data_IF_520394939024
#
_entry.id   IF_520394939024
#
_cell.length_a   1.000
_cell.length_b   1.000
_cell.length_c   1.000
_cell.angle_alpha   90.00
_cell.angle_beta   90.00
_cell.angle_gamma   90.00
#
_symmetry.space_group_name_H-M   'P 1'
#
loop_
_entity.id
_entity.type
_entity.pdbx_description
1 polymer ?
#
# COMPACT_ATOMS: atom_id res chain seq x y z
N UNK A 1 15.46 -37.59 -45.26
CA UNK A 1 14.32 -37.44 -44.27
C UNK A 1 14.34 -35.67 -44.65
N UNK A 2 12.96 -35.34 -44.91
CA UNK A 2 12.72 -34.20 -45.47
C UNK A 2 12.08 -33.48 -44.23
N UNK A 3 12.61 -32.35 -43.35
CA UNK A 3 11.49 -31.54 -42.59
C UNK A 3 10.76 -30.53 -43.61
N UNK A 4 9.61 -30.91 -43.11
CA UNK A 4 8.25 -30.05 -43.33
C UNK A 4 8.27 -28.82 -42.39
N UNK A 5 9.16 -27.45 -42.77
CA UNK A 5 8.19 -26.22 -42.05
C UNK A 5 6.57 -25.71 -42.32
N UNK A 6 6.31 -25.97 -41.18
CA UNK A 6 4.83 -25.24 -41.15
C UNK A 6 4.87 -23.82 -40.87
N UNK A 7 3.50 -23.36 -41.97
CA UNK A 7 4.58 -21.65 -41.85
C UNK A 7 3.40 -21.38 -40.68
N UNK A 8 3.49 -20.70 -39.63
CA UNK A 8 2.80 -19.87 -38.18
C UNK A 8 2.03 -18.32 -39.00
N UNK A 9 1.19 -18.40 -39.61
CA UNK A 9 0.38 -17.14 -39.97
C UNK A 9 -0.15 -16.31 -38.55
N UNK A 10 0.67 -15.36 -38.12
CA UNK A 10 0.43 -14.36 -37.48
C UNK A 10 -0.55 -13.43 -38.03
N UNK A 11 -1.70 -13.38 -37.28
CA UNK A 11 -2.77 -12.78 -37.57
C UNK A 11 -2.62 -11.13 -36.87
N UNK A 12 -1.86 -10.26 -37.49
CA UNK A 12 -1.76 -8.87 -36.89
C UNK A 12 -3.39 -8.29 -36.83
N UNK A 13 -3.80 -7.87 -35.48
CA UNK A 13 -4.94 -7.36 -34.80
C UNK A 13 -4.65 -6.08 -34.80
N UNK A 14 -4.60 -5.29 -36.37
CA UNK A 14 -4.86 -3.87 -35.86
C UNK A 14 -5.62 -3.39 -35.13
N UNK A 15 -5.74 -3.36 -33.72
CA UNK A 15 -6.52 -2.36 -33.07
C UNK A 15 -7.15 -1.15 -33.05
N UNK A 16 -7.99 -0.68 -33.76
CA UNK A 16 -8.48 0.81 -34.18
C UNK A 16 -8.35 2.13 -33.09
N UNK A 17 -7.95 2.91 -33.09
CA UNK A 17 -7.92 4.29 -31.92
C UNK A 17 -8.84 4.41 -31.52
N UNK A 18 -10.43 3.72 -31.63
CA UNK A 18 -11.76 3.41 -31.32
C UNK A 18 -11.63 2.85 -30.23
N UNK A 19 -11.22 1.30 -30.80
CA UNK A 19 -11.32 0.06 -29.67
C UNK A 19 -10.58 0.39 -28.76
N UNK A 20 -9.53 1.02 -28.40
CA UNK A 20 -8.47 1.40 -27.32
C UNK A 20 -8.97 1.87 -26.63
N UNK A 21 -9.40 3.74 -27.00
CA UNK A 21 -10.85 4.12 -26.17
C UNK A 21 -11.85 3.33 -25.49
N UNK A 22 -12.09 2.57 -25.86
CA UNK A 22 -14.01 1.83 -25.33
C UNK A 22 -12.81 1.37 -24.55
N UNK A 23 -11.82 0.18 -24.46
CA UNK A 23 -11.39 -0.18 -23.58
C UNK A 23 -10.74 0.21 -22.51
N UNK A 24 -10.69 1.38 -22.42
CA UNK A 24 -10.28 2.33 -21.26
C UNK A 24 -10.78 2.76 -20.26
N UNK A 25 -12.22 2.53 -20.30
CA UNK A 25 -13.68 2.67 -19.04
C UNK A 25 -13.59 1.70 -18.20
N UNK A 26 -13.59 2.83 -16.87
CA UNK A 26 -13.50 1.82 -15.50
C UNK A 26 -14.98 0.34 -15.60
N UNK A 27 -14.61 -0.48 -15.64
CA UNK A 27 -15.66 -1.57 -15.52
C UNK A 27 -15.89 -2.20 -14.07
N UNK A 28 -16.82 -2.50 -13.55
CA UNK A 28 -17.41 -2.84 -12.23
C UNK A 28 -16.95 -3.77 -11.94
N UNK A 29 -16.45 -4.09 -10.60
CA UNK A 29 -15.57 -5.25 -10.09
C UNK A 29 -15.86 -5.55 -9.17
N UNK A 30 -15.96 -6.63 -8.51
CA UNK A 30 -16.63 -7.23 -7.36
C UNK A 30 -15.64 -8.71 -6.79
N UNK A 31 -14.82 -8.49 -5.68
CA UNK A 31 -13.65 -9.33 -4.83
C UNK A 31 -14.94 -10.55 -5.07
N UNK A 32 -14.24 -12.13 -5.79
CA UNK A 32 -14.94 -12.84 -5.41
C UNK A 32 -13.40 -14.09 -5.08
N UNK A 33 -13.31 -14.56 -4.45
CA UNK A 33 -12.18 -15.69 -4.13
C UNK A 33 -12.99 -17.11 -4.74
N UNK A 34 -12.24 -17.82 -5.28
CA UNK A 34 -12.89 -19.48 -5.56
C UNK A 34 -12.82 -20.12 -4.04
N UNK A 35 -13.99 -20.98 -3.84
CA UNK A 35 -13.60 -22.04 -2.32
C UNK A 35 -12.80 -22.50 -2.30
N UNK A 36 -11.84 -23.21 -3.41
CA UNK A 36 -10.91 -23.78 -3.76
C UNK A 36 -9.48 -23.56 -2.86
N UNK A 37 -9.81 -22.30 -3.56
CA UNK A 37 -8.50 -21.44 -3.01
C UNK A 37 -8.81 -21.08 -1.20
N UNK A 38 -9.84 -20.83 -0.73
CA UNK A 38 -9.85 -21.48 0.76
C UNK A 38 -9.53 -22.32 1.28
N UNK A 39 -9.85 -23.67 0.65
CA UNK A 39 -9.80 -25.00 0.91
C UNK A 39 -8.59 -25.02 0.83
N UNK A 40 -7.73 -24.38 0.09
CA UNK A 40 -6.40 -24.97 -0.39
C UNK A 40 -5.37 -24.47 1.01
N UNK A 41 -5.48 -22.77 1.29
CA UNK A 41 -5.29 -22.36 2.55
C UNK A 41 -5.95 -22.86 3.59
N UNK A 42 -6.62 -23.25 3.93
CA UNK A 42 -7.11 -23.81 5.22
C UNK A 42 -6.38 -25.44 5.22
N UNK A 43 -6.48 -26.25 3.93
CA UNK A 43 -5.02 -27.02 4.22
C UNK A 43 -3.76 -27.14 4.68
N UNK A 44 -3.47 -26.08 3.65
CA UNK A 44 -1.93 -25.44 3.88
C UNK A 44 -1.66 -24.83 5.44
N UNK A 45 -2.58 -24.19 5.76
CA UNK A 45 -2.63 -23.84 7.53
C UNK A 45 -2.40 -25.81 8.36
N UNK A 46 -2.89 -26.01 7.87
CA UNK A 46 -3.01 -27.84 8.54
C UNK A 46 -1.54 -28.30 8.48
N UNK A 47 -0.72 -27.87 7.42
CA UNK A 47 0.24 -28.87 7.75
C UNK A 47 1.70 -27.82 8.19
N UNK A 48 0.98 -26.79 8.72
CA UNK A 48 2.18 -25.99 8.99
C UNK A 48 3.31 -26.15 10.35
N UNK A 49 4.45 -26.23 9.09
CA UNK A 49 5.64 -26.36 10.20
C UNK A 49 6.23 -25.56 10.83
N UNK A 50 5.92 -25.08 11.86
CA UNK A 50 6.77 -24.24 13.13
C UNK A 50 8.17 -24.43 13.35
N UNK A 51 8.64 -23.21 12.99
CA UNK A 51 10.64 -23.14 13.73
C UNK A 51 10.01 -23.05 15.07
N UNK A 52 11.62 -23.80 15.68
CA UNK A 52 11.48 -23.56 17.57
C UNK A 52 11.05 -22.06 17.75
N UNK A 53 10.80 -21.95 18.87
CA UNK A 53 10.96 -20.95 19.40
C UNK A 53 12.46 -20.20 20.35
N UNK A 54 13.10 -19.10 19.20
CA UNK A 54 14.68 -18.86 20.53
C UNK A 54 14.84 -18.51 22.17
N UNK A 55 15.36 -19.24 22.69
CA UNK A 55 15.58 -18.62 23.66
C UNK A 55 15.04 -17.10 24.12
N UNK A 56 15.09 -16.84 25.03
CA UNK A 56 14.76 -15.30 25.38
C UNK A 56 13.41 -14.59 25.67
N UNK A 57 13.28 -13.17 25.21
CA UNK A 57 11.85 -12.58 25.47
C UNK A 57 10.94 -12.82 24.23
N UNK A 58 9.80 -13.02 24.38
CA UNK A 58 9.00 -13.46 22.92
C UNK A 58 9.11 -12.04 21.83
N UNK A 59 8.90 -12.29 20.70
CA UNK A 59 9.41 -11.17 19.85
C UNK A 59 10.67 -10.47 19.89
N UNK A 60 11.71 -10.78 20.71
CA UNK A 60 13.25 -10.56 20.44
C UNK A 60 13.63 -10.54 19.12
N UNK A 61 13.59 -11.82 18.65
CA UNK A 61 13.89 -12.45 17.17
C UNK A 61 13.17 -12.13 16.38
N UNK A 62 11.85 -11.29 16.31
CA UNK A 62 10.71 -11.37 14.95
C UNK A 62 9.54 -11.95 15.97
N UNK A 63 8.98 -12.58 14.69
CA UNK A 63 7.70 -13.39 15.14
C UNK A 63 7.59 -14.50 16.21
N UNK A 64 6.98 -13.41 17.31
CA UNK A 64 6.67 -14.85 18.15
C UNK A 64 5.65 -16.10 17.61
N UNK A 65 6.63 -17.60 17.87
CA UNK A 65 5.86 -18.91 17.47
C UNK A 65 4.79 -19.00 18.10
N UNK A 66 4.62 -19.27 19.40
CA UNK A 66 3.19 -19.17 19.98
C UNK A 66 1.62 -18.53 19.65
N UNK A 67 1.96 -17.01 19.37
CA UNK A 67 1.24 -16.14 18.93
C UNK A 67 0.95 -16.51 17.73
N UNK A 68 1.70 -16.53 16.77
CA UNK A 68 1.45 -17.13 15.34
C UNK A 68 0.64 -18.51 15.34
N UNK A 69 1.22 -19.36 16.28
CA UNK A 69 0.48 -20.76 15.74
C UNK A 69 -1.02 -20.66 16.63
N UNK A 70 -1.33 -19.58 17.69
CA UNK A 70 -2.86 -19.04 17.70
C UNK A 70 -3.35 -18.29 16.81
N UNK A 71 -2.79 -17.40 16.01
CA UNK A 71 -3.21 -16.88 14.73
C UNK A 71 -3.72 -17.46 13.62
N UNK A 72 -2.71 -18.85 13.69
CA UNK A 72 -2.68 -19.66 12.10
C UNK A 72 -4.32 -20.72 12.60
N UNK A 73 -4.03 -20.93 13.42
CA UNK A 73 -5.08 -21.93 14.17
C UNK A 73 -6.82 -21.32 14.34
N UNK A 74 -6.42 -20.00 14.41
CA UNK A 74 -7.85 -18.99 14.45
C UNK A 74 -8.30 -19.08 12.97
N UNK A 75 -7.34 -18.56 12.05
CA UNK A 75 -7.16 -18.48 10.15
C UNK A 75 -7.78 -20.07 10.03
N UNK A 76 -7.46 -20.81 10.07
CA UNK A 76 -7.61 -21.88 9.78
C UNK A 76 -9.79 -22.49 10.28
N UNK A 77 -10.09 -22.41 11.75
CA UNK A 77 -11.08 -22.77 11.85
C UNK A 77 -12.09 -21.82 11.95
N UNK A 78 -11.46 -20.32 12.48
CA UNK A 78 -12.42 -19.65 13.22
C UNK A 78 -12.89 -18.62 12.37
N UNK A 79 -11.88 -17.96 11.25
CA UNK A 79 -12.06 -16.65 10.80
C UNK A 79 -12.73 -16.40 9.42
N UNK A 80 -13.67 -16.17 8.93
CA UNK A 80 -14.36 -16.28 7.92
C UNK A 80 -14.30 -15.28 6.68
N UNK A 81 -13.20 -15.49 5.88
CA UNK A 81 -13.23 -14.91 4.66
C UNK A 81 -14.18 -14.13 4.19
N UNK A 82 -15.65 -14.92 3.90
CA UNK A 82 -16.71 -14.72 3.34
C UNK A 82 -17.08 -13.44 3.70
N UNK A 83 -16.87 -13.35 5.20
CA UNK A 83 -17.71 -11.99 6.25
C UNK A 83 -16.92 -10.44 5.53
N UNK A 84 -15.25 -10.95 5.41
CA UNK A 84 -14.55 -10.05 5.32
C UNK A 84 -14.83 -9.02 3.32
N UNK A 85 -14.95 -10.56 2.33
CA UNK A 85 -15.40 -10.00 1.23
C UNK A 85 -16.40 -9.56 1.14
N UNK A 86 -17.28 -9.35 1.83
CA UNK A 86 -18.59 -8.90 1.63
C UNK A 86 -18.99 -7.61 2.21
N UNK A 87 -17.36 -7.06 3.39
CA UNK A 87 -17.31 -5.90 3.93
C UNK A 87 -16.69 -5.00 2.68
N UNK A 88 -15.54 -5.80 2.07
CA UNK A 88 -15.50 -4.66 1.19
C UNK A 88 -15.93 -4.43 -0.33
N UNK A 89 -16.82 -6.05 -1.06
CA UNK A 89 -18.09 -5.73 -1.84
C UNK A 89 -19.00 -4.87 -1.47
N UNK A 90 -19.00 -4.05 -0.44
CA UNK A 90 -20.44 -3.43 0.30
C UNK A 90 -20.05 -1.62 -0.62
N UNK A 91 -18.78 -2.00 -1.06
CA UNK A 91 -18.31 -0.57 -1.71
C UNK A 91 -18.30 -1.28 -2.99
N UNK A 92 -19.02 0.31 -3.71
CA UNK A 92 -18.52 0.26 -5.42
C UNK A 92 -16.80 0.10 -5.51
N UNK A 93 -16.85 -0.92 -6.56
CA UNK A 93 -15.59 -1.18 -6.83
C UNK A 93 -15.31 -1.28 -8.48
N UNK A 94 -14.20 -0.94 -8.53
CA UNK A 94 -14.32 -0.86 -10.44
C UNK A 94 -12.19 -1.41 -10.53
N UNK A 95 -12.09 -1.87 -11.58
CA UNK A 95 -11.22 -1.94 -12.46
C UNK A 95 -10.97 -1.13 -13.71
N UNK A 96 -9.90 -0.17 -14.37
CA UNK A 96 -9.14 0.41 -15.39
C UNK A 96 -8.52 -0.17 -15.83
N UNK A 97 -8.03 -0.26 -17.18
CA UNK A 97 -6.75 0.38 -18.03
C UNK A 97 -5.61 0.73 -17.45
N UNK A 98 -4.92 0.93 -17.07
CA UNK A 98 -4.17 2.30 -16.75
C UNK A 98 -2.29 1.44 -16.75
N UNK A 99 -1.43 1.93 -17.57
CA UNK A 99 0.19 1.60 -18.02
C UNK A 99 0.20 0.14 -18.09
N UNK A 100 -0.56 -0.41 -18.82
CA UNK A 100 -0.27 -1.99 -19.10
C UNK A 100 -0.79 -3.29 -17.58
N UNK A 101 -1.66 -2.78 -16.95
CA UNK A 101 -2.52 -2.94 -16.14
C UNK A 101 -3.65 -2.79 -15.62
N UNK A 102 -4.35 -3.49 -15.32
CA UNK A 102 -5.86 -3.55 -14.81
C UNK A 102 -5.46 -2.89 -12.90
N UNK A 103 -6.17 -1.63 -12.79
CA UNK A 103 -6.43 -0.58 -11.38
C UNK A 103 -7.30 -1.06 -11.06
N UNK A 104 -7.40 -1.40 -9.65
CA UNK A 104 -8.72 -1.54 -8.89
C UNK A 104 -8.36 -0.38 -8.23
N UNK A 105 -9.81 -0.32 -8.13
CA UNK A 105 -9.96 0.79 -6.92
C UNK A 105 -11.38 0.87 -5.99
N UNK A 106 -11.76 1.66 -5.14
CA UNK A 106 -12.99 1.91 -4.81
C UNK A 106 -13.30 2.80 -4.86
N UNK A 107 -14.58 3.39 -5.62
CA UNK A 107 -14.73 4.92 -5.75
C UNK A 107 -16.05 4.91 -4.99
N UNK A 108 -16.08 5.98 -4.24
CA UNK A 108 -17.32 6.13 -3.42
C UNK A 108 -17.91 7.87 -3.12
N UNK A 109 -19.00 8.25 -3.79
CA UNK A 109 -19.14 9.31 -3.73
C UNK A 109 -19.80 9.82 -2.73
N UNK A 110 -19.08 11.02 -2.01
CA UNK A 110 -19.20 12.08 -1.13
C UNK A 110 -20.88 12.40 -1.15
N UNK A 111 -21.36 12.37 0.60
CA UNK A 111 -22.58 13.04 0.04
C UNK A 111 -23.17 13.96 0.64
N UNK A 112 -22.44 15.02 0.08
CA UNK A 112 -22.57 16.76 0.54
C UNK A 112 -22.41 17.08 -0.55
N UNK A 113 -22.83 19.14 -0.38
CA UNK A 113 -22.90 19.93 -1.61
C UNK A 113 -21.60 19.85 -2.88
N UNK A 114 -20.63 19.73 -2.39
CA UNK A 114 -19.65 19.94 -3.43
C UNK A 114 -18.30 18.90 -3.04
N UNK A 115 -18.28 17.75 -2.95
CA UNK A 115 -17.29 16.79 -2.27
C UNK A 115 -16.13 16.79 -2.86
N UNK A 116 -15.07 17.39 -2.03
CA UNK A 116 -13.70 17.25 -2.66
C UNK A 116 -13.17 16.08 -2.89
N UNK A 117 -12.94 15.63 -4.50
CA UNK A 117 -12.19 14.37 -4.50
C UNK A 117 -10.93 14.10 -3.90
N UNK A 118 -10.78 12.78 -3.20
CA UNK A 118 -9.68 12.50 -2.78
C UNK A 118 -9.29 11.07 -2.77
N UNK A 119 -7.64 10.98 -3.92
CA UNK A 119 -7.36 9.98 -3.75
C UNK A 119 -6.70 9.50 -2.26
N UNK A 120 -7.43 8.08 -1.69
CA UNK A 120 -6.53 7.82 -0.71
C UNK A 120 -5.81 6.14 -0.94
N UNK A 121 -4.35 6.48 -0.61
CA UNK A 121 -3.09 5.54 -0.69
C UNK A 121 -2.78 4.68 0.19
N UNK A 122 -3.04 3.70 0.44
CA UNK A 122 -2.54 2.47 1.40
C UNK A 122 -0.78 2.04 0.93
N UNK A 123 -0.05 1.66 2.11
CA UNK A 123 1.44 1.23 1.99
C UNK A 123 1.58 -0.06 2.28
N UNK A 124 3.12 -0.61 2.27
CA UNK A 124 2.74 -2.34 2.34
C UNK A 124 3.22 -1.85 4.33
N UNK A 125 2.67 -3.42 4.83
CA UNK A 125 2.20 -4.16 4.08
C UNK A 125 0.59 -4.27 4.47
N UNK A 126 0.19 -2.73 4.13
CA UNK A 126 -1.23 -2.76 4.58
C UNK A 126 -1.52 -2.80 3.15
N UNK A 127 -3.31 -2.20 3.16
CA UNK A 127 -3.90 -3.05 1.43
C UNK A 127 -5.16 -1.77 2.08
N UNK A 128 -6.17 -1.56 0.79
CA UNK A 128 -7.31 -1.14 0.82
C UNK A 128 -8.42 -1.53 1.99
N UNK A 129 -7.90 -2.51 2.77
CA UNK A 129 -8.98 -2.81 3.94
C UNK A 129 -8.65 -1.75 5.14
N UNK A 130 -7.62 -0.80 4.93
CA UNK A 130 -7.10 -0.15 5.88
C UNK A 130 -7.95 0.76 5.89
N UNK A 131 -8.82 0.85 4.88
CA UNK A 131 -9.41 2.29 4.49
C UNK A 131 -11.54 1.93 4.61
N UNK A 132 -11.67 0.98 4.98
CA UNK A 132 -13.17 0.50 4.89
C UNK A 132 -14.15 1.13 6.21
N UNK A 133 -13.23 1.22 7.38
CA UNK A 133 -13.70 1.90 8.24
C UNK A 133 -13.91 3.61 8.14
N UNK A 134 -12.92 3.95 7.66
CA UNK A 134 -12.82 5.44 7.62
C UNK A 134 -13.55 5.85 6.04
N UNK A 135 -13.90 5.45 5.17
CA UNK A 135 -13.98 5.94 3.72
C UNK A 135 -15.75 6.34 4.23
N UNK A 136 -16.81 5.76 5.17
CA UNK A 136 -17.89 5.84 5.48
C UNK A 136 -18.11 7.79 6.07
N UNK A 137 -16.68 7.85 7.30
CA UNK A 137 -16.22 8.89 7.87
C UNK A 137 -16.11 10.22 7.18
N UNK A 138 -15.70 9.80 5.89
CA UNK A 138 -15.38 11.16 4.84
C UNK A 138 -16.22 10.78 3.76
N UNK A 139 -16.85 9.94 3.32
CA UNK A 139 -18.11 10.46 2.24
C UNK A 139 -19.40 10.84 2.62
N UNK A 140 -19.83 10.57 4.06
CA UNK A 140 -20.80 10.91 4.79
C UNK A 140 -20.60 11.63 5.64
N UNK A 141 -19.93 12.42 6.38
CA UNK A 141 -19.02 13.69 7.38
C UNK A 141 -20.74 13.88 8.34
N UNK A 142 -21.52 14.13 7.58
CA UNK A 142 -23.02 14.20 8.65
C UNK A 142 -23.85 13.00 9.41
N UNK A 143 -23.73 12.03 9.05
CA UNK A 143 -23.81 10.15 9.32
C UNK A 143 -23.25 10.45 10.65
N UNK A 144 -22.02 11.01 10.94
CA UNK A 144 -21.06 11.02 11.94
C UNK A 144 -21.04 11.96 12.85
N UNK A 145 -21.69 13.12 12.84
CA UNK A 145 -21.74 14.44 13.25
C UNK A 145 -21.04 15.54 12.99
N UNK A 146 -20.18 15.41 11.81
CA UNK A 146 -19.68 16.58 10.94
C UNK A 146 -20.31 17.48 9.92
N UNK A 147 -19.81 18.39 9.16
CA UNK A 147 -20.32 19.15 8.08
C UNK A 147 -20.74 18.85 7.03
N UNK A 148 -21.43 18.41 6.47
CA UNK A 148 -21.67 17.84 4.91
C UNK A 148 -21.21 18.51 4.05
N UNK A 149 -20.64 19.83 4.37
CA UNK A 149 -19.93 20.42 3.61
C UNK A 149 -18.02 19.94 3.47
N UNK A 150 -17.61 19.04 4.39
CA UNK A 150 -16.70 18.54 4.54
C UNK A 150 -17.03 17.41 3.75
N UNK A 151 -17.55 16.45 2.74
CA UNK A 151 -17.55 15.51 2.83
C UNK A 151 -16.36 15.41 1.36
N UNK A 152 -16.16 14.32 1.19
CA UNK A 152 -14.98 14.05 0.16
C UNK A 152 -15.51 12.86 -0.85
N UNK A 153 -15.61 12.83 -2.09
CA UNK A 153 -15.83 11.77 -2.92
C UNK A 153 -14.52 11.05 -2.77
N UNK A 154 -14.46 9.17 -2.33
CA UNK A 154 -12.83 8.95 -2.14
C UNK A 154 -12.71 7.51 -3.60
N UNK A 155 -11.66 8.37 -3.65
CA UNK A 155 -10.98 7.03 -4.47
C UNK A 155 -9.37 6.51 -4.04
N UNK A 156 -10.13 5.28 -3.44
CA UNK A 156 -9.03 4.16 -2.88
C UNK A 156 -8.42 3.05 -3.67
N UNK A 157 -7.68 3.24 -4.54
CA UNK A 157 -6.49 2.05 -5.25
C UNK A 157 -6.15 1.42 -4.36
N UNK A 158 -6.59 -0.38 -4.91
CA UNK A 158 -5.06 -0.94 -4.38
C UNK A 158 -4.04 -0.63 -5.16
N UNK A 159 -2.83 0.08 -4.62
CA UNK A 159 -1.76 0.36 -5.39
C UNK A 159 -1.23 -0.25 -6.47
N UNK A 160 -0.62 0.34 -7.60
CA UNK A 160 0.11 -0.80 -8.87
C UNK A 160 0.69 -1.95 -8.10
N UNK A 161 0.78 -3.41 -8.62
CA UNK A 161 1.83 -4.09 -8.23
C UNK A 161 0.89 -4.70 -6.89
N UNK A 162 0.16 -4.36 -6.06
CA UNK A 162 -0.41 -4.70 -4.92
C UNK A 162 -1.97 -5.28 -4.88
N UNK A 163 -2.47 -6.22 -4.31
CA UNK A 163 -3.74 -6.62 -3.69
C UNK A 163 -4.34 -6.99 -5.43
N UNK A 164 -5.83 -6.32 -5.65
CA UNK A 164 -6.44 -6.72 -6.92
C UNK A 164 -5.89 -5.84 -8.27
N UNK A 165 -4.53 -4.92 -7.92
CA UNK A 165 -4.08 -4.69 -8.99
C UNK A 165 -2.50 -5.22 -9.69
N UNK A 166 -2.61 -6.17 -9.19
CA UNK A 166 -1.99 -7.67 -9.52
C UNK A 166 -2.11 -9.00 -10.09
N UNK A 167 -1.37 -8.86 -11.20
CA UNK A 167 -1.80 -10.09 -11.99
C UNK A 167 -0.26 -10.54 -12.27
N UNK A 168 -0.34 -12.16 -12.43
CA UNK A 168 1.21 -12.51 -12.89
C UNK A 168 1.89 -12.03 -14.47
N UNK A 169 3.19 -12.24 -14.21
CA UNK A 169 3.70 -11.56 -15.48
C UNK A 169 3.26 -10.05 -16.03
N UNK A 170 2.79 -8.95 -15.15
CA UNK A 170 2.82 -7.71 -15.22
C UNK A 170 3.93 -7.05 -14.88
N UNK A 171 4.30 -6.14 -15.76
CA UNK A 171 5.52 -4.82 -15.42
C UNK A 171 5.48 -4.63 -13.71
N UNK A 172 6.84 -4.36 -12.78
CA UNK A 172 6.33 -3.81 -11.57
C UNK A 172 6.83 -2.06 -11.44
N UNK A 173 6.35 -1.70 -10.66
CA UNK A 173 6.23 -0.52 -10.23
C UNK A 173 7.13 0.36 -9.25
N UNK A 174 7.92 1.39 -9.71
CA UNK A 174 8.29 2.42 -8.50
C UNK A 174 7.36 3.46 -7.55
N UNK A 175 7.54 4.13 -7.12
CA UNK A 175 7.24 5.56 -6.56
C UNK A 175 6.08 6.24 -7.42
N UNK A 176 7.51 6.17 -9.02
CA UNK A 176 7.41 7.74 -9.95
C UNK A 176 6.23 7.00 -10.58
N UNK A 177 6.24 5.39 -11.17
CA UNK A 177 5.53 5.00 -11.60
C UNK A 177 4.02 4.68 -11.31
N UNK A 178 3.89 4.75 -10.22
CA UNK A 178 2.59 4.73 -9.14
C UNK A 178 2.26 5.79 -9.48
N UNK A 179 2.71 6.94 -8.93
CA UNK A 179 2.67 8.15 -9.00
C UNK A 179 2.08 8.78 -10.34
N UNK A 180 2.40 8.61 -11.25
CA UNK A 180 1.88 8.63 -12.48
C UNK A 180 0.66 7.95 -13.20
N UNK A 181 0.78 6.80 -12.83
CA UNK A 181 -0.48 6.21 -13.13
C UNK A 181 -1.54 6.58 -12.18
N UNK A 182 -1.29 6.63 -10.88
CA UNK A 182 -3.03 7.39 -10.00
C UNK A 182 -3.65 8.87 -10.59
N UNK A 183 -2.11 9.16 -11.07
CA UNK A 183 -2.64 10.94 -11.35
C UNK A 183 -3.62 10.81 -12.78
N UNK A 184 -3.15 10.00 -13.65
CA UNK A 184 -3.80 9.13 -14.76
C UNK A 184 -5.33 8.77 -14.60
N UNK A 185 -5.26 7.90 -13.36
CA UNK A 185 -6.87 7.55 -12.79
C UNK A 185 -7.50 8.54 -12.42
N UNK A 186 -7.28 9.53 -11.79
CA UNK A 186 -7.92 10.60 -11.23
C UNK A 186 -8.40 11.65 -12.56
N UNK A 187 -7.30 12.01 -13.68
CA UNK A 187 -7.51 13.04 -13.96
C UNK A 187 -8.27 12.27 -15.63
N UNK A 188 -7.78 11.82 -16.48
CA UNK A 188 -7.89 10.83 -17.71
C UNK A 188 -8.82 9.92 -17.18
N UNK A 189 -9.65 8.91 -16.41
CA UNK A 189 -9.73 8.08 -16.22
C UNK A 189 -11.02 8.61 -15.38
N UNK A 190 -11.11 9.38 -14.51
CA UNK A 190 -12.13 9.62 -13.71
C UNK A 190 -12.92 11.26 -14.05
N UNK A 191 -11.68 11.98 -14.74
CA UNK A 191 -11.91 13.54 -15.13
C UNK A 191 -12.26 14.17 -14.21
N UNK A 192 -11.93 14.21 -13.04
CA UNK A 192 -11.69 15.00 -11.60
C UNK A 192 -10.29 15.70 -12.23
N UNK A 193 -10.48 16.72 -12.58
CA UNK A 193 -9.03 17.61 -13.42
C UNK A 193 -8.20 18.46 -12.20
N UNK A 194 -8.51 18.45 -10.65
CA UNK A 194 -8.02 18.57 -9.39
C UNK A 194 -8.48 17.67 -8.09
N UNK A 195 -7.39 17.28 -7.70
CA UNK A 195 -8.00 16.31 -6.71
C UNK A 195 -7.11 16.96 -5.31
N UNK A 196 -7.61 16.00 -4.10
CA UNK A 196 -6.74 16.05 -2.60
C UNK A 196 -5.74 14.68 -2.58
N UNK A 197 -5.02 14.48 -2.12
CA UNK A 197 -4.15 13.26 -2.23
C UNK A 197 -3.77 12.73 -0.52
N UNK A 198 -4.09 11.87 0.04
CA UNK A 198 -3.56 11.46 0.97
C UNK A 198 -2.69 9.95 1.17
N UNK A 199 -1.93 10.00 2.07
CA UNK A 199 -1.29 8.22 2.37
C UNK A 199 -0.33 8.24 3.37
N UNK A 200 -0.33 7.06 3.68
CA UNK A 200 0.67 6.82 4.85
C UNK A 200 1.86 5.68 3.76
N UNK A 201 2.99 5.79 4.88
CA UNK A 201 3.98 4.47 4.08
C UNK A 201 4.37 4.91 2.92
N UNK A 202 4.05 3.99 1.81
CA UNK A 202 4.24 4.03 0.15
C UNK A 202 3.28 5.19 -0.28
N UNK A 203 2.21 5.12 0.14
CA UNK A 203 0.72 6.30 -0.13
C UNK A 203 1.24 7.70 0.29
N UNK A 204 2.44 7.50 1.07
CA UNK A 204 2.57 9.31 1.84
C UNK A 204 4.12 9.53 0.89
N UNK A 205 4.74 8.76 0.44
CA UNK A 205 5.61 9.04 -0.39
C UNK A 205 5.54 8.99 -1.65
N UNK A 206 4.55 8.47 -2.45
CA UNK A 206 3.33 8.61 -3.39
C UNK A 206 2.78 9.73 -3.82
N UNK A 207 1.86 10.16 -2.39
CA UNK A 207 1.17 11.85 -2.36
C UNK A 207 2.34 12.78 -2.79
N UNK A 208 3.65 13.16 -2.13
CA UNK A 208 4.50 13.49 -2.16
C UNK A 208 5.25 13.59 -3.25
N UNK A 209 5.96 12.83 -4.11
CA UNK A 209 6.07 12.40 -5.14
C UNK A 209 5.37 13.18 -6.27
N UNK A 210 3.89 13.18 -6.13
CA UNK A 210 2.60 13.59 -6.78
C UNK A 210 2.89 14.97 -6.80
N UNK A 211 2.93 16.23 -5.17
CA UNK A 211 2.67 17.12 -4.88
C UNK A 211 4.45 17.62 -5.53
N UNK A 212 5.54 16.66 -6.12
CA UNK A 212 6.65 17.71 -6.22
C UNK A 212 6.31 17.47 -8.29
N UNK A 213 6.10 16.17 -9.04
CA UNK A 213 5.84 16.29 -10.26
C UNK A 213 4.27 16.36 -10.90
N UNK A 214 3.22 16.78 -10.33
CA UNK A 214 1.86 16.86 -10.41
C UNK A 214 1.24 17.69 -9.62
N UNK A 215 2.05 18.65 -9.47
CA UNK A 215 1.27 20.02 -8.53
C UNK A 215 0.17 20.81 -9.21
N UNK A 216 0.16 21.17 -10.35
CA UNK A 216 -0.90 21.45 -11.07
C UNK A 216 -2.59 20.86 -10.97
N UNK A 217 -2.63 19.31 -10.63
CA UNK A 217 -3.35 18.53 -10.56
C UNK A 217 -4.15 18.62 -8.88
N UNK A 218 -3.30 18.65 -8.05
CA UNK A 218 -3.49 18.89 -6.60
C UNK A 218 -4.18 20.29 -5.97
N UNK A 219 -5.23 19.97 -5.21
CA UNK A 219 -5.28 20.71 -4.12
C UNK A 219 -4.47 20.75 -2.89
N UNK A 220 -4.21 19.90 -2.64
CA UNK A 220 -3.46 19.61 -1.63
C UNK A 220 -2.94 18.07 -1.36
N UNK A 221 -2.14 17.81 -0.37
CA UNK A 221 -1.37 16.57 0.09
C UNK A 221 -1.87 16.30 1.55
N UNK A 222 -2.37 15.42 1.94
CA UNK A 222 -1.62 14.74 3.69
C UNK A 222 -1.07 13.62 3.74
N UNK A 223 -0.25 13.61 4.23
CA UNK A 223 0.91 12.29 4.62
C UNK A 223 0.79 11.88 6.23
N UNK A 224 0.52 10.79 6.54
CA UNK A 224 1.14 10.48 7.93
C UNK A 224 2.78 9.94 7.43
N UNK A 225 3.21 9.78 6.44
CA UNK A 225 4.70 9.60 6.65
C UNK A 225 5.71 10.79 5.55
N UNK A 226 6.42 11.37 6.31
CA UNK A 226 7.05 12.41 5.26
C UNK A 226 8.38 12.22 4.30
N UNK A 227 7.98 12.34 2.97
CA UNK A 227 9.37 11.83 1.95
C UNK A 227 10.39 12.98 2.43
N UNK A 228 11.39 12.72 3.13
CA UNK A 228 11.97 13.69 4.19
C UNK A 228 13.48 12.59 3.33
N UNK A 229 14.54 13.22 2.90
CA UNK A 229 15.54 12.56 2.15
C UNK A 229 16.40 12.03 3.98
N UNK A 230 17.12 10.75 3.87
CA UNK A 230 17.77 10.15 4.68
C UNK A 230 19.64 10.08 4.80
N UNK A 231 19.93 10.85 3.71
CA UNK A 231 21.10 10.80 3.22
C UNK A 231 22.14 12.35 4.16
N UNK A 232 23.41 11.56 4.46
CA UNK A 232 24.45 12.90 4.90
C UNK A 232 24.18 14.30 4.81
N UNK A 233 23.72 14.31 3.74
CA UNK A 233 23.44 16.07 3.56
C UNK A 233 22.74 17.11 4.63
N UNK A 234 21.83 15.71 5.73
CA UNK A 234 21.48 16.34 6.97
C UNK A 234 22.32 16.88 7.79
N UNK A 235 23.35 16.49 7.76
CA UNK A 235 24.21 16.54 8.94
C UNK A 235 25.21 17.66 9.32
N UNK A 236 25.36 18.58 8.59
CA UNK A 236 25.71 19.53 9.09
C UNK A 236 24.45 20.90 9.57
N UNK A 237 25.14 21.37 11.15
CA UNK A 237 24.72 22.35 11.57
C UNK A 237 22.91 21.86 12.17
N UNK A 238 23.10 20.73 12.60
CA UNK A 238 21.47 20.06 12.75
C UNK A 238 20.98 20.76 14.27
N UNK A 239 19.92 20.83 14.41
CA UNK A 239 19.18 21.09 16.08
C UNK A 239 19.45 20.16 16.64
N UNK A 240 19.03 20.51 18.21
CA UNK A 240 18.66 19.28 19.42
C UNK A 240 17.93 18.29 18.52
N UNK A 241 16.76 18.64 18.17
CA UNK A 241 15.50 18.32 17.48
C UNK A 241 15.92 17.24 16.38
N UNK A 242 16.82 17.76 14.89
CA UNK A 242 17.32 16.80 14.31
C UNK A 242 18.17 16.02 15.03
N UNK A 243 18.80 16.31 15.51
CA UNK A 243 19.97 15.35 15.85
C UNK A 243 19.38 13.99 17.07
N UNK A 244 18.16 14.54 17.21
CA UNK A 244 17.11 13.06 18.08
C UNK A 244 16.89 12.30 16.73
N UNK A 245 16.40 13.43 15.79
CA UNK A 245 15.41 12.38 15.02
C UNK A 245 16.94 11.50 13.98
N UNK A 246 18.03 12.15 13.62
CA UNK A 246 18.98 11.19 13.25
C UNK A 246 19.54 10.06 13.97
N UNK A 247 19.47 10.10 15.60
CA UNK A 247 19.61 8.72 16.51
C UNK A 247 18.42 7.76 16.35
N UNK A 248 17.67 8.53 16.06
CA UNK A 248 16.52 7.61 15.72
C UNK A 248 16.30 6.95 14.46
N UNK A 249 17.06 7.61 13.67
CA UNK A 249 17.52 6.90 12.27
C UNK A 249 17.98 6.37 12.53
N UNK A 250 18.69 6.55 13.03
CA UNK A 250 20.14 5.12 12.75
C UNK A 250 19.80 4.30 13.84
N UNK A 251 19.45 4.02 14.87
CA UNK A 251 18.73 2.56 15.72
C UNK A 251 18.13 2.51 14.20
N UNK A 252 17.05 2.73 13.97
CA UNK A 252 15.65 2.17 12.88
C UNK A 252 16.38 1.47 11.64
N UNK A 253 17.67 2.01 11.19
CA UNK A 253 18.51 1.70 10.34
C UNK A 253 19.30 0.47 10.40
N UNK A 254 19.23 0.08 11.83
CA UNK A 254 20.33 -1.15 12.24
C UNK A 254 19.45 -2.01 12.61
N UNK A 255 18.11 -1.60 13.54
CA UNK A 255 17.81 -3.15 14.14
C UNK A 255 16.33 -3.06 13.07
N UNK A 256 15.60 -2.29 12.59
CA UNK A 256 14.30 -2.69 11.73
C UNK A 256 14.56 -2.41 10.33
N UNK A 257 15.29 -2.37 10.05
CA UNK A 257 15.35 -2.55 7.95
C UNK A 257 15.83 -3.66 7.05
N UNK A 258 16.11 -5.07 8.32
CA UNK A 258 15.95 -6.33 7.54
C UNK A 258 15.43 -6.61 6.54
N UNK A 259 13.75 -6.14 6.45
CA UNK A 259 13.02 -6.41 5.56
C UNK A 259 13.44 -5.49 4.28
N UNK A 260 13.25 -4.19 4.45
CA UNK A 260 14.10 -3.50 3.53
C UNK A 260 15.21 -3.95 2.65
N UNK A 261 16.08 -4.37 3.16
CA UNK A 261 16.99 -4.95 2.25
C UNK A 261 16.69 -6.11 1.58
N UNK A 262 16.54 -6.75 1.74
CA UNK A 262 15.71 -8.52 1.24
C UNK A 262 14.57 -8.14 0.15
N UNK A 263 13.84 -7.19 0.59
CA UNK A 263 12.68 -6.95 -0.51
C UNK A 263 13.48 -5.55 -1.56
N UNK A 264 14.44 -4.80 -1.03
CA UNK A 264 15.33 -3.96 -2.12
C UNK A 264 16.40 -4.78 -3.30
N UNK A 265 16.75 -5.89 -2.49
CA UNK A 265 17.88 -6.33 -3.62
C UNK A 265 17.20 -7.50 -3.94
N UNK A 266 16.54 -8.75 -3.26
CA UNK A 266 16.48 -10.09 -3.91
C UNK A 266 14.86 -10.39 -3.48
N UNK A 267 14.00 -9.36 -3.83
CA UNK A 267 12.86 -9.66 -3.83
C UNK A 267 12.07 -11.04 -4.13
N UNK A 268 12.13 -11.18 -5.42
CA UNK A 268 11.95 -12.46 -5.86
C UNK A 268 12.33 -13.73 -4.84
N UNK A 269 13.37 -14.00 -4.72
CA UNK A 269 13.85 -15.46 -3.09
C UNK A 269 12.98 -15.37 -2.92
N UNK A 270 12.27 -13.99 -1.83
CA UNK A 270 12.17 -14.06 -0.76
C UNK A 270 10.46 -14.80 -1.07
N UNK A 271 10.21 -13.83 -1.95
CA UNK A 271 8.44 -14.08 -2.64
C UNK A 271 8.49 -15.45 -3.15
N UNK A 272 9.22 -16.66 -2.72
CA UNK A 272 8.83 -18.14 -3.10
C UNK A 272 8.62 -18.79 -1.61
N UNK A 273 8.92 -18.10 -0.33
CA UNK A 273 8.63 -18.80 0.84
C UNK A 273 7.01 -18.16 1.14
N UNK A 274 6.84 -16.62 0.56
CA UNK A 274 5.91 -16.24 1.10
C UNK A 274 4.53 -16.42 0.37
N UNK A 275 4.82 -17.00 -0.78
CA UNK A 275 3.63 -17.33 -1.66
C UNK A 275 3.24 -18.81 -1.19
N UNK A 276 4.08 -19.24 -0.55
CA UNK A 276 3.45 -20.95 -0.77
C UNK A 276 3.60 -21.29 0.73
N UNK A 277 3.88 -20.70 1.83
CA UNK A 277 3.35 -20.45 3.27
C UNK A 277 2.36 -19.31 3.69
N UNK A 278 1.35 -19.97 4.09
CA UNK A 278 0.50 -18.75 4.48
C UNK A 278 1.00 -18.34 5.75
N UNK A 279 1.86 -19.19 6.67
CA UNK A 279 1.99 -18.83 7.93
C UNK A 279 3.33 -18.23 8.12
N UNK A 280 4.30 -18.20 7.02
CA UNK A 280 5.43 -17.60 6.78
C UNK A 280 4.90 -16.28 6.52
N UNK A 281 3.74 -15.68 5.48
CA UNK A 281 3.10 -14.85 4.99
C UNK A 281 2.84 -14.24 6.24
N UNK A 282 1.91 -14.42 6.83
CA UNK A 282 1.48 -14.15 8.43
C UNK A 282 2.25 -13.59 9.33
N UNK A 283 3.49 -13.86 9.77
CA UNK A 283 4.77 -14.13 10.35
C UNK A 283 5.18 -12.63 9.88
N UNK A 284 5.45 -12.93 8.43
CA UNK A 284 6.31 -11.30 7.85
C UNK A 284 5.44 -10.28 7.59
N UNK A 285 4.34 -10.37 7.78
CA UNK A 285 3.29 -9.04 8.21
C UNK A 285 3.01 -8.56 9.37
N UNK A 286 2.59 -9.44 10.33
CA UNK A 286 1.80 -9.28 12.09
C UNK A 286 2.99 -8.78 12.64
N UNK A 287 4.56 -9.10 12.45
CA UNK A 287 5.58 -8.86 12.83
C UNK A 287 5.56 -7.24 12.96
N UNK A 288 5.34 -6.42 11.51
CA UNK A 288 5.21 -4.97 11.27
C UNK A 288 4.25 -4.55 11.82
N UNK A 289 2.87 -5.31 11.45
CA UNK A 289 1.65 -4.60 12.53
C UNK A 289 1.92 -4.38 14.20
N UNK A 290 2.86 -5.41 14.35
CA UNK A 290 2.72 -5.10 15.81
C UNK A 290 3.91 -4.19 16.10
N UNK A 291 5.20 -4.30 15.32
CA UNK A 291 6.45 -2.75 16.04
C UNK A 291 6.11 -1.42 15.34
N UNK A 292 4.84 -1.44 14.23
CA UNK A 292 4.97 -0.28 13.72
C UNK A 292 3.09 0.41 14.79
N UNK A 293 2.94 -0.30 15.78
CA UNK A 293 1.22 -0.03 15.95
C UNK A 293 1.49 0.80 17.32
N UNK A 294 1.36 1.52 17.91
CA UNK A 294 0.90 1.66 19.40
C UNK A 294 -0.04 0.77 20.45
N UNK A 295 0.49 -0.57 19.97
CA UNK A 295 0.01 -1.74 20.86
C UNK A 295 0.57 -1.89 22.14
N UNK A 296 1.68 -1.08 22.71
CA UNK A 296 2.26 -1.67 23.60
C UNK A 296 2.57 -3.02 23.76
N UNK A 297 3.44 -3.48 22.72
CA UNK A 297 3.44 -5.02 22.49
C UNK A 297 2.91 -5.71 22.31
N UNK A 298 1.09 -5.67 22.23
CA UNK A 298 0.19 -6.47 21.75
C UNK A 298 -0.51 -6.18 20.74
N UNK A 299 -0.49 -6.73 19.62
CA UNK A 299 -1.06 -6.16 18.68
C UNK A 299 -2.76 -5.95 18.61
N UNK A 300 -3.37 -6.72 19.33
CA UNK A 300 -4.40 -7.98 19.20
C UNK A 300 -5.28 -6.31 20.32
N UNK A 301 -4.65 -5.33 20.65
CA UNK A 301 -4.96 -4.41 21.31
C UNK A 301 -5.68 -2.99 20.73
N UNK A 302 -4.83 -2.87 19.04
CA UNK A 302 -5.28 -2.17 17.72
C UNK A 302 -5.91 -2.48 17.14
N UNK A 303 -5.80 -4.15 16.68
CA UNK A 303 -6.11 -5.06 15.67
C UNK A 303 -6.82 -6.05 16.02
N UNK A 304 -7.94 -5.80 15.87
CA UNK A 304 -8.53 -7.13 15.63
C UNK A 304 -8.08 -8.37 15.00
N UNK A 305 -7.97 -9.66 15.18
CA UNK A 305 -7.80 -11.00 14.37
C UNK A 305 -8.16 -10.77 12.63
N UNK A 306 -9.72 -10.71 12.90
CA UNK A 306 -10.02 -10.85 11.66
C UNK A 306 -9.57 -9.35 10.72
N UNK A 307 -9.19 -8.25 11.50
CA UNK A 307 -8.61 -7.73 10.84
C UNK A 307 -7.25 -7.43 9.91
N UNK A 308 -6.13 -8.21 11.30
CA UNK A 308 -5.08 -8.98 10.35
C UNK A 308 -5.14 -9.76 9.14
N UNK A 309 -6.39 -10.95 9.85
CA UNK A 309 -6.39 -11.72 8.62
C UNK A 309 -6.99 -11.33 7.21
N UNK A 310 -7.81 -10.38 7.12
CA UNK A 310 -8.46 -9.94 6.27
C UNK A 310 -7.49 -9.42 5.27
N UNK A 311 -6.49 -8.69 5.80
CA UNK A 311 -5.45 -7.93 5.23
C UNK A 311 -4.38 -9.00 4.75
N UNK A 312 -3.73 -9.95 5.37
CA UNK A 312 -2.99 -11.25 5.44
C UNK A 312 -3.47 -11.76 3.95
N UNK A 313 -5.06 -12.40 4.50
CA UNK A 313 -5.52 -13.09 3.33
C UNK A 313 -5.80 -12.18 1.82
N UNK A 314 -5.47 -11.03 1.68
CA UNK A 314 -6.08 -10.80 0.57
C UNK A 314 -4.55 -10.43 -0.28
N UNK A 315 -3.23 -10.95 0.65
CA UNK A 315 -1.84 -10.58 -0.24
C UNK A 315 -1.91 -12.46 -0.43
N UNK A 316 -2.52 -13.20 0.72
CA UNK A 316 -2.66 -14.67 0.28
C UNK A 316 -3.10 -15.17 -1.08
N UNK A 317 -4.37 -14.59 -1.48
CA UNK A 317 -5.21 -14.91 -2.65
C UNK A 317 -5.00 -14.38 -3.36
N UNK A 318 -4.47 -12.99 -3.72
CA UNK A 318 -4.24 -12.43 -4.74
C UNK A 318 -2.43 -12.90 -5.05
N UNK A 319 -2.09 -13.30 -4.27
CA UNK A 319 -0.13 -13.59 -4.78
C UNK A 319 0.74 -12.56 -4.98
N UNK A 320 0.25 -11.68 -4.16
CA UNK A 320 0.71 -9.92 -4.99
C UNK A 320 2.15 -9.74 -3.81
N UNK A 321 1.97 -10.16 -2.73
CA UNK A 321 3.33 -10.53 -1.95
C UNK A 321 4.58 -10.10 -2.44
N UNK A 322 5.07 -10.90 -3.60
CA UNK A 322 6.40 -10.40 -3.89
C UNK A 322 6.60 -9.11 -5.08
N UNK A 323 4.81 -8.94 -5.73
CA UNK A 323 5.17 -7.76 -6.17
C UNK A 323 4.95 -6.78 -5.75
N UNK A 324 4.40 -6.39 -4.37
CA UNK A 324 4.33 -5.47 -3.36
C UNK A 324 5.91 -5.06 -2.44
N UNK A 325 7.10 -5.57 -3.28
CA UNK A 325 8.48 -5.51 -2.67
C UNK A 325 8.60 -4.49 -3.72
N UNK A 326 8.31 -4.14 -5.36
CA UNK A 326 8.96 -3.41 -6.59
C UNK A 326 9.58 -1.78 -5.40
N UNK A 327 8.39 -1.24 -5.17
CA UNK A 327 8.67 0.01 -4.59
C UNK A 327 10.30 -0.14 -3.73
N UNK A 328 10.43 -0.93 -2.84
CA UNK A 328 12.07 -1.01 -1.71
C UNK A 328 12.84 -1.46 -3.05
N UNK A 329 12.67 -2.08 -4.04
CA UNK A 329 13.49 -2.59 -5.19
C UNK A 329 13.76 -1.17 -5.52
N UNK A 330 12.74 -0.51 -6.25
CA UNK A 330 13.29 0.44 -7.29
C UNK A 330 13.87 1.77 -6.58
N UNK A 331 13.61 1.61 -5.28
CA UNK A 331 14.29 2.68 -4.21
C UNK A 331 15.31 2.82 -3.79
N UNK A 332 16.25 1.25 -3.88
CA UNK A 332 17.50 1.32 -3.66
C UNK A 332 17.97 1.51 -5.10
N UNK A 333 17.91 1.37 -6.16
CA UNK A 333 18.38 1.52 -7.04
C UNK A 333 17.89 2.28 -8.25
N UNK A 334 17.06 3.32 -7.71
CA UNK A 334 16.71 4.55 -8.43
C UNK A 334 17.61 6.09 -7.64
N UNK A 335 17.32 7.12 -7.96
CA UNK A 335 17.22 8.20 -7.34
C UNK A 335 16.19 8.30 -6.48
N UNK A 336 16.05 8.85 -5.45
CA UNK A 336 15.12 9.29 -4.88
C UNK A 336 14.08 10.17 -5.19
N UNK A 337 12.94 9.78 -5.72
CA UNK A 337 11.72 10.56 -6.01
C UNK A 337 11.29 11.94 -5.94
N UNK A 338 11.79 12.66 -4.65
CA UNK A 338 12.15 14.25 -5.48
C UNK A 338 14.02 14.71 -5.51
N UNK A 339 13.88 14.80 -6.25
CA UNK A 339 15.23 15.64 -6.40
C UNK A 339 16.07 16.23 -5.55
N UNK A 340 17.42 16.29 -5.76
CA UNK A 340 18.16 17.10 -4.86
C UNK A 340 17.73 18.60 -4.98
N UNK A 341 17.71 19.69 -4.08
CA UNK A 341 16.81 20.66 -4.17
C UNK A 341 15.08 21.07 -4.80
N UNK A 342 15.22 20.00 -5.17
CA UNK A 342 13.50 19.92 -5.54
C UNK A 342 12.34 19.92 -4.33
N UNK A 343 11.54 21.21 -4.33
CA UNK A 343 10.87 21.14 -3.35
C UNK A 343 9.02 20.69 -3.80
N UNK A 344 8.54 20.49 -2.86
CA UNK A 344 6.73 20.48 -3.20
C UNK A 344 6.41 21.45 -2.37
N UNK A 345 5.47 22.13 -3.20
CA UNK A 345 4.76 23.53 -3.10
C UNK A 345 3.32 23.59 -3.04
N UNK A 346 2.60 22.47 -2.92
CA UNK A 346 1.43 22.34 -2.67
C UNK A 346 1.24 22.03 -1.07
N UNK A 347 -0.43 22.93 -1.07
CA UNK A 347 -0.48 22.72 0.86
C UNK A 347 -0.15 21.22 1.08
N UNK A 348 -0.24 21.30 2.29
CA UNK A 348 0.60 19.73 2.89
C UNK A 348 0.28 19.94 4.23
N UNK A 349 -0.65 18.70 4.50
CA UNK A 349 -0.59 18.43 6.16
C UNK A 349 -0.23 17.45 6.54
N UNK A 350 0.44 16.80 7.50
CA UNK A 350 0.82 16.26 7.88
C UNK A 350 0.26 15.71 9.70
N UNK A 351 0.15 14.23 9.65
CA UNK A 351 -0.51 13.79 11.49
C UNK A 351 0.80 12.94 11.38
N UNK A 352 1.58 13.33 12.57
CA UNK A 352 2.47 12.88 13.34
C UNK A 352 1.65 11.85 14.34
N UNK A 353 1.82 10.35 14.27
CA UNK A 353 1.34 9.44 14.83
C UNK A 353 2.47 8.70 15.99
N UNK A 354 2.17 8.17 17.54
CA UNK A 354 3.10 7.83 18.12
C UNK A 354 4.37 6.85 17.62
N UNK A 355 3.60 6.22 17.18
CA UNK A 355 4.69 4.46 16.86
C UNK A 355 4.66 5.10 15.14
N UNK A 356 4.61 5.79 14.30
CA UNK A 356 5.24 5.95 12.77
C UNK A 356 6.23 5.87 12.90
N UNK A 357 7.01 5.50 12.24
CA UNK A 357 8.49 5.02 11.59
C UNK A 357 9.55 5.81 11.90
N UNK A 358 9.06 7.01 11.18
CA UNK A 358 10.41 8.26 11.34
C UNK A 358 9.86 9.07 11.99
N UNK A 359 9.68 10.20 12.57
CA UNK A 359 9.00 11.17 12.97
C UNK A 359 9.94 12.38 12.57
N UNK A 360 10.02 13.15 11.18
CA UNK A 360 10.93 14.02 11.17
C UNK A 360 10.43 15.38 11.60
N UNK A 361 11.37 16.19 12.64
CA UNK A 361 10.72 17.33 12.59
C UNK A 361 10.48 18.46 11.76
N UNK A 362 9.74 19.49 11.42
CA UNK A 362 9.39 20.45 11.12
C UNK A 362 10.10 21.09 10.22
N UNK A 363 11.69 21.26 11.08
CA UNK A 363 12.76 21.83 10.55
C UNK A 363 13.57 21.36 9.45
N UNK A 364 12.83 19.74 9.33
CA UNK A 364 13.61 18.61 8.23
C UNK A 364 12.82 18.69 7.01
N UNK A 365 11.08 18.74 7.88
CA UNK A 365 10.05 18.79 6.75
C UNK A 365 10.41 19.99 5.52
N UNK A 366 10.36 21.03 6.11
CA UNK A 366 10.26 23.05 5.67
C UNK A 366 11.40 22.18 4.40
N UNK A 367 12.53 21.89 4.75
CA UNK A 367 13.46 21.39 3.49
C UNK A 367 13.07 21.22 2.38
N UNK A 368 12.08 20.08 1.96
CA UNK A 368 10.94 19.62 1.00
C UNK A 368 9.59 20.06 0.74
N UNK A 369 9.17 20.48 1.50
CA UNK A 369 7.33 21.07 1.81
C UNK A 369 7.62 22.65 2.00
N UNK A 370 7.46 23.30 1.28
CA UNK A 370 7.76 24.94 1.08
C UNK A 370 6.24 25.38 1.62
N UNK A 371 5.38 24.74 1.78
CA UNK A 371 3.59 25.20 2.35
C UNK A 371 3.15 23.98 3.38
N UNK A 372 3.43 24.33 4.07
CA UNK A 372 3.12 23.32 5.37
C UNK A 372 2.10 23.80 6.02
N UNK A 373 0.54 23.60 6.02
CA UNK A 373 -0.34 24.00 7.14
C UNK A 373 -0.76 23.37 8.22
N UNK A 374 -0.72 22.42 8.44
CA UNK A 374 -0.50 21.30 9.95
C UNK A 374 0.26 20.47 9.60
#
# INVERSE_FOLDING_TARGET
>A
MTAIFTEETSYQIVATTEDSKMNAQPRAFALNVADTAITDLRERLARTRFPDQAPGEPWAYGTNVDYLRGLTEYWRTAFDWRTQEARLNAFPQFKAPLHDIDVHFLHVPGKGPNPCPLLLMHGWPGSVFEFIDLIPRLNDPASFGGDPADAFTVVAPSLPGYGMSFRPGQKRFGIEEIADCLAGLMTETLGYHRFAAQGGDWGGITASRMGYAHADKLIGIHVNLLAVRRDGSMLSDSSPEERKYLDELAYWLKEETGYQWIQGTRPQTLSFGLTDSPAGLAAWIVEKFRAWSDCNGDVERVFTRDQLLANISLYWFTGAIGSSFFPYYFRMHRPWPILEGGTIAVPAGYSEFPREILRAPRSLAERTYTDIHR
#
